data_IF_346979944314
#
_entry.id   IF_346979944314
#
_cell.length_a   1.000
_cell.length_b   1.000
_cell.length_c   1.000
_cell.angle_alpha   90.00
_cell.angle_beta   90.00
_cell.angle_gamma   90.00
#
_symmetry.space_group_name_H-M   'P 1'
#
loop_
_entity.id
_entity.type
_entity.pdbx_description
1 polymer ?
#
# COMPACT_ATOMS: atom_id res chain seq x y z
N UNK A 1 -18.70 0.63 8.69
CA UNK A 1 -18.52 2.18 9.95
C UNK A 1 -17.97 2.65 8.71
N UNK A 2 -18.04 3.89 8.35
CA UNK A 2 -17.12 5.24 7.90
C UNK A 2 -15.74 5.20 9.01
N UNK A 3 -14.36 4.96 8.36
CA UNK A 3 -13.19 4.76 9.09
C UNK A 3 -12.94 5.76 9.13
N UNK A 4 -13.06 6.95 8.71
CA UNK A 4 -12.28 8.80 8.40
C UNK A 4 -13.40 9.62 8.72
N UNK A 5 -13.19 10.48 9.70
CA UNK A 5 -13.91 11.50 10.18
C UNK A 5 -12.95 12.75 10.31
N UNK A 6 -13.15 13.51 9.10
CA UNK A 6 -12.03 14.90 8.90
C UNK A 6 -11.92 15.46 9.98
N UNK A 7 -10.33 15.68 10.87
CA UNK A 7 -10.00 16.48 11.60
C UNK A 7 -9.73 17.65 10.66
N UNK A 8 -10.46 18.51 11.17
CA UNK A 8 -9.69 20.05 10.69
C UNK A 8 -8.52 20.17 10.94
N UNK A 9 -7.68 20.15 10.26
CA UNK A 9 -5.84 20.70 10.84
C UNK A 9 -5.64 21.64 9.37
N UNK A 10 -5.72 22.81 9.98
CA UNK A 10 -5.49 24.08 8.83
C UNK A 10 -3.75 23.53 7.88
N UNK A 11 -3.60 22.51 7.90
CA UNK A 11 -1.63 22.41 6.99
C UNK A 11 -2.15 21.20 6.34
N UNK A 12 -3.14 20.72 5.96
CA UNK A 12 -2.67 19.30 5.16
C UNK A 12 -3.28 20.29 3.26
N UNK A 13 -3.09 20.10 2.80
CA UNK A 13 -3.56 20.56 1.74
C UNK A 13 -5.01 20.40 1.25
N UNK A 14 -5.94 20.80 0.83
CA UNK A 14 -7.36 20.48 0.84
C UNK A 14 -7.32 19.45 -1.10
N UNK A 15 -6.44 19.41 -1.61
CA UNK A 15 -6.61 18.55 -2.53
C UNK A 15 -6.72 16.96 -2.45
N UNK A 16 -6.80 16.77 -1.66
CA UNK A 16 -7.38 15.26 -1.39
C UNK A 16 -8.72 14.79 -0.22
N UNK A 17 -9.81 14.30 -0.58
CA UNK A 17 -10.74 14.25 0.75
C UNK A 17 -10.91 12.99 0.19
N UNK A 18 -11.33 12.47 1.58
CA UNK A 18 -11.94 10.94 1.83
C UNK A 18 -12.94 11.25 2.60
N UNK A 19 -14.19 10.34 1.03
CA UNK A 19 -15.80 10.84 1.30
C UNK A 19 -16.14 9.22 1.79
N UNK A 20 -15.96 8.67 1.92
CA UNK A 20 -16.06 6.95 1.87
C UNK A 20 -15.09 6.01 2.20
N UNK A 21 -15.17 5.02 2.96
CA UNK A 21 -13.70 3.87 3.27
C UNK A 21 -14.50 2.52 4.02
N UNK A 22 -13.74 1.64 3.76
CA UNK A 22 -14.66 0.37 4.16
C UNK A 22 -13.36 -0.69 4.22
N UNK A 23 -13.58 -1.85 5.36
CA UNK A 23 -12.29 -3.00 5.16
C UNK A 23 -13.41 -4.00 4.40
N UNK A 24 -13.05 -5.35 4.19
CA UNK A 24 -13.66 -6.31 3.60
C UNK A 24 -12.65 -7.62 3.88
N UNK A 25 -13.32 -8.31 4.79
CA UNK A 25 -12.99 -9.41 4.86
C UNK A 25 -13.57 -10.87 4.82
N UNK A 26 -13.02 -11.68 4.20
CA UNK A 26 -13.61 -13.20 3.41
C UNK A 26 -14.51 -13.58 4.32
N UNK A 27 -15.88 -14.15 3.86
CA UNK A 27 -16.39 -14.92 4.89
C UNK A 27 -16.40 -16.01 5.97
N UNK A 28 -16.52 -15.90 7.07
CA UNK A 28 -15.86 -17.35 7.82
C UNK A 28 -14.26 -17.60 8.22
N UNK A 29 -13.47 -16.56 7.63
CA UNK A 29 -12.57 -16.30 7.76
C UNK A 29 -11.37 -15.07 8.28
N UNK A 30 -10.28 -15.68 9.46
CA UNK A 30 -9.57 -14.50 9.56
C UNK A 30 -8.56 -13.90 8.81
N UNK A 31 -9.33 -12.98 8.04
CA UNK A 31 -8.58 -12.96 6.56
C UNK A 31 -8.95 -11.33 5.74
N UNK A 32 -8.29 -10.42 5.99
CA UNK A 32 -8.67 -9.07 5.26
C UNK A 32 -8.31 -9.73 3.64
N UNK A 33 -9.51 -9.54 2.81
CA UNK A 33 -9.86 -8.83 1.36
C UNK A 33 -8.71 -8.12 0.87
N UNK A 34 -9.49 -6.48 1.17
CA UNK A 34 -8.59 -5.46 1.14
C UNK A 34 -9.37 -4.50 1.72
N UNK A 35 -8.89 -3.16 1.32
CA UNK A 35 -9.27 -2.02 2.10
C UNK A 35 -9.82 -0.94 1.09
N UNK A 36 -10.97 -0.07 1.02
CA UNK A 36 -11.27 1.00 -0.25
C UNK A 36 -11.19 2.46 0.50
N UNK A 37 -11.28 2.73 -0.39
CA UNK A 37 -11.11 4.40 -0.30
C UNK A 37 -11.75 4.96 -1.56
N UNK A 38 -13.13 5.85 -1.33
CA UNK A 38 -13.97 6.51 -2.21
C UNK A 38 -13.04 7.91 -1.57
N UNK A 39 -12.54 8.77 -2.50
CA UNK A 39 -12.20 9.77 -2.76
C UNK A 39 -12.38 11.26 -3.76
N UNK A 40 -12.10 12.32 -2.93
CA UNK A 40 -12.32 13.46 -4.21
C UNK A 40 -10.68 13.96 -4.10
N UNK A 41 -9.94 14.03 -5.66
CA UNK A 41 -8.95 14.85 -6.00
C UNK A 41 -9.19 16.10 -6.02
N UNK A 42 -8.67 17.08 -6.01
CA UNK A 42 -8.45 18.19 -6.46
C UNK A 42 -7.39 18.91 -7.09
N UNK A 43 -7.26 18.33 -8.52
CA UNK A 43 -5.62 19.20 -8.56
C UNK A 43 -6.21 20.05 -10.33
N UNK A 44 -5.32 20.84 -10.47
CA UNK A 44 -5.27 22.03 -11.12
C UNK A 44 -7.04 22.34 -11.51
N UNK A 45 -7.74 23.14 -10.24
CA UNK A 45 -8.93 23.88 -11.10
C UNK A 45 -9.82 22.16 -10.98
N UNK A 46 -9.82 20.75 -11.39
CA UNK A 46 -10.79 19.67 -11.54
C UNK A 46 -11.12 18.82 -10.17
N UNK A 47 -11.83 18.65 -10.29
CA UNK A 47 -12.54 17.48 -9.35
C UNK A 47 -13.06 16.12 -9.98
N UNK A 48 -11.86 15.18 -9.11
CA UNK A 48 -12.00 13.54 -9.65
C UNK A 48 -12.55 12.91 -8.66
N UNK A 49 -13.68 12.14 -8.89
CA UNK A 49 -14.34 11.75 -7.65
C UNK A 49 -13.38 9.86 -8.15
N UNK A 50 -12.51 9.19 -7.20
CA UNK A 50 -12.25 8.02 -7.66
C UNK A 50 -12.26 6.91 -6.03
N UNK A 51 -12.09 5.68 -6.66
CA UNK A 51 -11.79 4.77 -5.82
C UNK A 51 -10.35 4.13 -5.62
N UNK A 52 -9.69 4.35 -4.39
CA UNK A 52 -8.33 3.45 -4.18
C UNK A 52 -8.89 2.02 -3.59
N UNK A 53 -8.54 1.02 -4.01
CA UNK A 53 -8.01 -0.55 -3.46
C UNK A 53 -6.63 -0.96 -2.99
N UNK A 54 -6.86 -1.10 -1.66
CA UNK A 54 -5.39 -1.53 -0.90
C UNK A 54 -5.26 -3.35 -0.66
N UNK A 55 -4.91 -3.78 -0.93
CA UNK A 55 -4.50 -5.04 -0.76
C UNK A 55 -3.23 -5.48 -0.43
N UNK A 56 -2.68 -5.96 0.53
CA UNK A 56 -1.60 -6.49 1.19
C UNK A 56 -1.65 -7.73 1.79
N UNK A 57 -0.06 -7.93 1.65
CA UNK A 57 0.27 -9.57 2.60
C UNK A 57 1.29 -9.37 3.60
N UNK A 58 1.46 -9.59 4.78
CA UNK A 58 2.30 -9.90 5.62
C UNK A 58 3.71 -10.94 5.28
N UNK A 59 4.44 -10.43 5.16
CA UNK A 59 5.91 -11.58 5.05
C UNK A 59 5.94 -12.03 6.32
N UNK A 60 5.72 -13.49 6.40
CA UNK A 60 5.78 -14.30 7.81
C UNK A 60 6.99 -14.87 8.22
N UNK A 61 8.00 -15.76 7.10
CA UNK A 61 9.07 -16.42 7.42
C UNK A 61 9.78 -15.35 6.35
N UNK A 62 11.05 -15.57 7.34
CA UNK A 62 12.38 -15.50 6.50
C UNK A 62 13.29 -16.21 7.64
N UNK A 63 13.89 -17.37 6.76
CA UNK A 63 14.93 -18.52 7.43
C UNK A 63 15.90 -17.90 8.33
N UNK A 64 16.35 -18.02 8.87
CA UNK A 64 17.71 -17.52 10.09
C UNK A 64 19.10 -17.77 8.80
N UNK A 65 18.88 -18.47 8.31
CA UNK A 65 20.21 -18.43 6.89
C UNK A 65 20.30 -17.28 5.70
N UNK A 66 18.64 -16.74 5.58
CA UNK A 66 18.49 -15.96 4.32
C UNK A 66 18.63 -14.19 4.87
N UNK A 67 18.50 -13.97 6.30
CA UNK A 67 18.50 -12.74 7.21
C UNK A 67 20.21 -12.16 6.94
N UNK A 68 21.26 -13.47 6.75
CA UNK A 68 22.36 -13.09 6.45
C UNK A 68 22.60 -12.86 4.90
N UNK A 69 21.90 -12.86 3.85
CA UNK A 69 22.27 -13.27 2.58
C UNK A 69 22.15 -11.27 2.23
N UNK A 70 23.49 -11.12 1.98
CA UNK A 70 23.31 -9.44 1.29
C UNK A 70 22.67 -9.34 0.02
N UNK A 71 21.68 -8.34 0.23
CA UNK A 71 20.93 -7.79 -0.72
C UNK A 71 20.02 -8.38 -1.26
N UNK A 72 19.37 -9.57 -0.36
CA UNK A 72 18.03 -9.87 -0.43
C UNK A 72 16.98 -8.81 -0.34
N UNK A 73 16.97 -7.93 0.39
CA UNK A 73 16.34 -6.98 0.35
C UNK A 73 15.99 -5.39 -0.86
N UNK A 74 17.07 -5.98 -1.09
CA UNK A 74 17.83 -4.62 -2.31
C UNK A 74 16.86 -5.40 -3.60
N UNK A 75 17.35 -6.92 -4.33
CA UNK A 75 17.11 -7.87 -4.87
C UNK A 75 15.32 -7.33 -4.93
N UNK A 76 14.84 -7.77 -4.03
CA UNK A 76 13.34 -7.36 -3.96
C UNK A 76 12.67 -5.94 -4.28
N UNK A 77 13.91 -4.88 -3.82
CA UNK A 77 13.48 -3.70 -3.85
C UNK A 77 13.09 -3.76 -5.10
N UNK A 78 14.90 -3.88 -6.03
CA UNK A 78 14.82 -4.08 -7.71
C UNK A 78 13.69 -4.30 -8.68
N UNK A 79 13.16 -5.74 -7.75
CA UNK A 79 11.86 -6.30 -8.71
C UNK A 79 10.71 -5.32 -8.33
N UNK A 80 10.21 -5.03 -7.61
CA UNK A 80 9.53 -3.94 -6.85
C UNK A 80 9.36 -2.58 -7.87
N UNK A 81 10.81 -2.16 -8.10
CA UNK A 81 10.60 -0.52 -8.72
C UNK A 81 10.72 -0.81 -10.53
N UNK A 82 11.35 -2.23 -10.34
CA UNK A 82 11.22 -2.56 -12.02
C UNK A 82 9.28 -2.61 -12.70
N UNK A 83 8.83 -2.97 -11.49
CA UNK A 83 7.06 -3.04 -11.75
C UNK A 83 6.62 -1.48 -11.40
N UNK A 84 7.17 -0.94 -11.21
CA UNK A 84 6.97 0.66 -10.46
C UNK A 84 6.85 1.39 -12.23
N UNK A 85 7.78 0.64 -12.72
CA UNK A 85 8.24 1.54 -14.70
C UNK A 85 6.95 1.46 -15.52
N UNK A 86 6.22 0.00 -15.27
CA UNK A 86 5.17 0.15 -16.08
C UNK A 86 4.39 1.40 -15.99
N UNK A 87 4.15 2.67 -16.91
CA UNK A 87 3.31 3.69 -17.26
C UNK A 87 2.10 3.15 -17.50
N UNK A 88 1.74 2.00 -18.01
CA UNK A 88 0.19 1.79 -18.74
C UNK A 88 -0.47 0.65 -17.08
N UNK A 89 -0.10 0.10 -16.60
CA UNK A 89 -0.94 0.11 -14.74
C UNK A 89 -1.57 1.01 -14.43
N UNK A 90 -2.70 0.81 -14.08
CA UNK A 90 -3.63 1.69 -12.91
C UNK A 90 -2.99 1.29 -11.60
N UNK A 91 -2.19 0.55 -11.34
CA UNK A 91 -2.18 0.35 -9.92
C UNK A 91 -0.69 0.84 -9.38
N UNK A 92 -0.41 0.81 -8.32
CA UNK A 92 0.93 1.19 -7.25
C UNK A 92 0.62 0.33 -6.45
N UNK A 93 2.48 0.06 -6.02
CA UNK A 93 2.98 -0.81 -5.01
C UNK A 93 2.91 -0.24 -4.01
N UNK A 94 2.78 -0.98 -2.62
CA UNK A 94 2.71 -0.67 -1.22
C UNK A 94 3.66 -1.33 -0.55
N UNK A 95 4.64 -1.39 0.44
CA UNK A 95 5.35 -1.53 1.20
C UNK A 95 5.40 -1.24 2.34
N UNK A 96 5.07 -1.55 3.66
CA UNK A 96 4.49 -0.78 5.11
C UNK A 96 6.13 -2.20 5.66
N UNK A 97 6.92 -1.00 6.70
CA UNK A 97 7.88 -1.61 7.72
C UNK A 97 7.70 -1.25 8.94
N UNK A 98 7.36 -1.97 9.91
CA UNK A 98 7.21 -1.08 11.07
C UNK A 98 7.44 -2.31 12.51
N UNK A 99 8.43 -1.55 13.56
CA UNK A 99 8.96 -2.65 14.69
C UNK A 99 7.30 -2.01 15.70
N UNK A 100 6.76 -3.08 15.66
CA UNK A 100 5.46 -2.98 17.24
C UNK A 100 5.63 -3.32 18.27
N UNK A 101 5.97 -3.14 19.09
CA UNK A 101 6.38 -3.17 20.59
C UNK A 101 5.37 -3.39 21.27
N UNK A 102 3.97 -2.26 21.02
CA UNK A 102 3.01 -2.53 21.92
C UNK A 102 1.85 -2.30 20.60
N UNK A 103 0.74 -3.18 20.19
CA UNK A 103 0.97 -4.68 20.71
C UNK A 103 1.89 -5.47 20.30
N UNK A 104 2.44 -6.51 20.66
CA UNK A 104 3.40 -7.08 20.83
C UNK A 104 3.78 -7.57 19.47
N UNK A 105 3.32 -7.55 18.20
CA UNK A 105 3.54 -8.07 16.95
C UNK A 105 4.92 -8.04 16.69
N UNK A 106 6.21 -7.26 16.84
CA UNK A 106 7.18 -7.84 16.44
C UNK A 106 7.66 -6.59 14.90
N UNK A 107 8.58 -6.93 14.11
CA UNK A 107 8.59 -6.82 12.94
C UNK A 107 8.01 -7.03 12.51
N UNK A 108 6.83 -6.25 11.26
CA UNK A 108 5.94 -6.45 10.77
C UNK A 108 6.61 -5.98 8.77
N UNK A 109 6.16 -6.74 8.24
CA UNK A 109 6.81 -6.13 6.63
C UNK A 109 5.47 -6.75 5.90
N UNK A 110 4.99 -5.62 5.24
CA UNK A 110 3.51 -5.75 4.46
C UNK A 110 4.47 -5.40 3.43
N UNK A 111 3.46 -6.29 2.36
CA UNK A 111 3.85 -5.69 1.08
C UNK A 111 1.98 -5.88 0.10
N UNK A 112 2.35 -4.78 -0.39
CA UNK A 112 0.28 -5.12 -1.42
C UNK A 112 0.68 -4.18 -2.76
N UNK A 113 -0.49 -4.23 -3.48
CA UNK A 113 -0.73 -3.00 -4.34
C UNK A 113 -1.91 -2.12 -4.15
N UNK A 114 -1.82 -1.07 -4.83
CA UNK A 114 -3.19 0.16 -4.70
C UNK A 114 -3.54 0.20 -6.03
N UNK A 115 -4.53 -0.35 -6.14
CA UNK A 115 -5.52 0.08 -7.42
C UNK A 115 -6.68 1.15 -7.22
N UNK A 116 -6.22 2.31 -8.60
CA UNK A 116 -7.03 2.84 -8.58
C UNK A 116 -7.94 3.03 -10.04
N UNK A 117 -9.17 3.65 -9.35
CA UNK A 117 -10.33 3.87 -10.80
C UNK A 117 -11.60 4.60 -10.61
N UNK A 118 -12.66 4.83 -11.31
CA UNK A 118 -13.80 6.19 -11.00
C UNK A 118 -14.80 5.11 -10.37
N UNK A 119 -14.46 3.69 -10.00
CA UNK A 119 -15.75 2.70 -9.54
C UNK A 119 -14.67 1.63 -8.55
N UNK A 120 -15.55 0.64 -7.29
CA UNK A 120 -14.53 0.23 -6.70
C UNK A 120 -14.04 -1.32 -7.31
N UNK A 121 -15.08 -1.03 -8.24
CA UNK A 121 -15.19 -2.50 -8.75
C UNK A 121 -13.76 -2.75 -9.84
N UNK A 122 -13.60 -1.44 -10.47
CA UNK A 122 -12.74 -0.94 -11.37
C UNK A 122 -11.48 -1.29 -10.68
N UNK A 123 -11.41 -0.45 -9.45
CA UNK A 123 -10.12 -0.10 -8.58
C UNK A 123 -9.71 -1.49 -8.13
N UNK A 124 -10.47 -2.39 -7.36
CA UNK A 124 -9.97 -3.60 -7.31
C UNK A 124 -9.51 -4.48 -8.21
N UNK A 125 -10.11 -4.14 -9.34
CA UNK A 125 -9.41 -5.56 -10.70
C UNK A 125 -8.12 -4.89 -10.48
N UNK A 126 -7.81 -3.41 -10.74
CA UNK A 126 -6.55 -3.14 -10.65
C UNK A 126 -5.46 -3.53 -9.80
N UNK A 127 -5.80 -3.89 -8.54
CA UNK A 127 -5.48 -4.32 -7.14
C UNK A 127 -5.22 -5.55 -7.06
N UNK A 128 -5.65 -6.32 -8.13
CA UNK A 128 -6.05 -8.03 -7.69
C UNK A 128 -4.37 -8.21 -8.87
N UNK A 129 -4.29 -7.36 -9.99
CA UNK A 129 -3.29 -7.38 -11.23
C UNK A 129 -2.42 -6.89 -10.52
N UNK A 130 -1.99 -6.20 -9.65
CA UNK A 130 -0.61 -5.62 -9.18
C UNK A 130 -0.45 -6.47 -7.77
N UNK A 131 -1.40 -7.16 -6.93
CA UNK A 131 -0.84 -8.07 -6.55
C UNK A 131 -0.38 -9.21 -6.72
N UNK A 132 -1.01 -9.71 -7.87
CA UNK A 132 -0.72 -11.00 -9.34
C UNK A 132 0.83 -10.61 -9.96
N UNK A 133 1.01 -9.34 -9.69
CA UNK A 133 1.89 -9.12 -10.64
C UNK A 133 3.65 -9.14 -9.25
N UNK A 134 3.20 -8.44 -8.07
CA UNK A 134 4.02 -8.61 -6.62
C UNK A 134 4.70 -9.59 -6.40
N UNK A 135 3.31 -11.05 -6.39
CA UNK A 135 3.66 -12.39 -5.94
C UNK A 135 4.45 -12.84 -6.57
N UNK A 136 4.26 -12.96 -8.47
CA UNK A 136 4.85 -13.42 -9.68
C UNK A 136 6.17 -12.60 -9.22
N UNK A 137 6.58 -11.39 -8.95
CA UNK A 137 7.84 -11.73 -8.75
C UNK A 137 8.77 -11.62 -7.47
N UNK A 138 7.80 -12.15 -6.52
CA UNK A 138 7.90 -12.86 -5.24
C UNK A 138 8.26 -13.91 -5.18
N UNK A 139 7.69 -14.87 -6.42
CA UNK A 139 7.72 -16.02 -6.44
C UNK A 139 9.11 -16.77 -6.26
N UNK A 140 10.08 -16.08 -6.97
CA UNK A 140 11.72 -16.52 -7.20
C UNK A 140 11.99 -16.10 -5.71
N UNK A 141 11.91 -15.81 -4.80
CA UNK A 141 12.26 -15.69 -3.22
C UNK A 141 11.81 -16.94 -2.58
N UNK A 142 12.07 -17.95 -2.17
CA UNK A 142 11.27 -18.89 -1.59
C UNK A 142 11.05 -18.71 -0.31
N UNK A 143 11.66 -17.96 0.29
CA UNK A 143 11.64 -17.45 1.87
C UNK A 143 10.71 -16.37 1.55
N UNK A 144 10.16 -15.69 0.52
CA UNK A 144 8.85 -14.74 0.47
C UNK A 144 7.18 -15.28 0.31
N UNK A 145 6.71 -15.91 1.57
CA UNK A 145 5.27 -16.01 1.69
C UNK A 145 4.73 -15.01 1.92
N UNK A 146 3.93 -14.41 1.09
CA UNK A 146 3.16 -12.96 1.29
C UNK A 146 2.00 -13.84 1.71
N UNK A 147 1.55 -13.71 3.41
CA UNK A 147 0.06 -14.27 3.66
C UNK A 147 -0.53 -13.27 3.79
N UNK A 148 -1.71 -13.95 3.78
CA UNK A 148 -3.23 -12.31 4.47
C UNK A 148 -3.06 -12.09 5.38
N UNK A 149 -4.02 -10.76 5.73
CA UNK A 149 -3.42 -9.74 7.18
C UNK A 149 -4.93 -10.45 8.04
N UNK A 150 -4.76 -11.14 9.41
CA UNK A 150 -5.60 -11.39 9.56
C UNK A 150 -6.35 -10.16 10.43
N UNK A 151 -7.30 -10.56 10.66
CA UNK A 151 -8.65 -9.31 11.21
C UNK A 151 -7.62 -8.45 12.36
N UNK A 152 -7.22 -8.86 13.64
CA UNK A 152 -6.43 -7.93 14.25
C UNK A 152 -5.35 -7.43 13.83
N UNK A 153 -4.77 -7.91 12.36
CA UNK A 153 -3.17 -7.51 11.83
C UNK A 153 -3.80 -5.87 11.30
N UNK A 154 -4.92 -6.19 10.40
CA UNK A 154 -5.95 -5.38 9.47
C UNK A 154 -6.62 -4.10 10.19
N UNK A 155 -6.99 -4.54 11.68
CA UNK A 155 -7.01 -3.41 12.69
C UNK A 155 -6.10 -2.45 13.41
N UNK A 156 -5.22 -3.32 13.33
CA UNK A 156 -3.33 -2.43 13.86
C UNK A 156 -3.11 -1.56 12.61
N UNK A 157 -3.21 -1.94 11.57
CA UNK A 157 -2.86 -1.15 9.95
C UNK A 157 -3.62 -0.01 10.01
N UNK A 158 -5.29 -0.16 10.49
CA UNK A 158 -6.23 1.05 10.03
C UNK A 158 -5.72 1.93 11.04
N UNK A 159 -5.52 1.63 12.40
CA UNK A 159 -5.10 2.45 13.57
C UNK A 159 -4.26 3.42 13.64
N UNK A 160 -3.01 2.59 13.27
CA UNK A 160 -2.26 3.47 12.16
C UNK A 160 -2.09 4.15 11.45
N UNK A 161 -2.91 3.79 10.28
CA UNK A 161 -3.26 4.93 9.16
C UNK A 161 -3.61 5.96 9.60
N UNK A 162 -4.95 5.71 10.75
CA UNK A 162 -5.64 7.13 11.22
C UNK A 162 -4.99 7.77 12.18
N UNK A 163 -4.03 7.22 13.15
CA UNK A 163 -3.51 7.83 14.02
C UNK A 163 -1.99 8.74 13.63
N UNK A 164 -1.91 8.42 12.02
CA UNK A 164 -0.61 9.13 11.84
C UNK A 164 -1.04 10.46 11.17
N UNK A 165 -0.83 11.44 11.85
CA UNK A 165 -1.42 12.89 11.10
C UNK A 165 0.10 13.25 10.42
N UNK A 166 1.26 12.96 10.33
CA UNK A 166 2.04 12.61 9.26
C UNK A 166 2.89 11.69 8.75
N UNK A 167 2.00 10.30 8.75
CA UNK A 167 2.89 8.72 8.20
C UNK A 167 3.23 9.44 6.69
N UNK A 168 4.50 9.34 6.83
CA UNK A 168 5.18 9.24 5.59
C UNK A 168 4.64 7.96 4.89
N UNK A 169 3.21 7.82 4.40
CA UNK A 169 2.94 6.60 3.38
C UNK A 169 4.15 6.76 2.16
N UNK A 170 5.35 6.16 2.05
CA UNK A 170 6.32 6.13 0.99
C UNK A 170 5.58 5.29 -0.01
N UNK A 171 4.45 5.98 -0.79
CA UNK A 171 3.85 5.76 -1.81
C UNK A 171 4.94 5.87 -3.02
N UNK A 172 5.37 4.94 -3.57
CA UNK A 172 6.34 4.34 -4.98
C UNK A 172 7.51 5.84 -5.18
N UNK A 173 7.69 6.13 -4.34
CA UNK A 173 9.11 7.35 -4.36
C UNK A 173 10.16 6.38 -3.78
N UNK A 174 11.33 6.21 -4.86
CA UNK A 174 12.24 5.75 -4.66
C UNK A 174 12.64 6.63 -3.70
N UNK A 175 13.65 6.02 -2.28
CA UNK A 175 14.72 7.11 -1.40
C UNK A 175 14.81 7.95 -2.03
N UNK A 176 14.89 9.09 -1.64
CA UNK A 176 15.76 10.82 -1.92
C UNK A 176 16.94 10.24 -1.53
N UNK A 177 17.83 9.58 -1.31
CA UNK A 177 18.97 9.05 -0.63
C UNK A 177 19.60 8.49 -2.95
N UNK A 178 18.82 7.79 -3.41
CA UNK A 178 19.46 7.35 -4.75
C UNK A 178 18.59 7.69 -5.67
N UNK A 179 17.80 8.74 -6.19
CA UNK A 179 17.20 9.30 -7.28
C UNK A 179 18.32 10.40 -7.63
N UNK A 180 18.48 10.65 -8.90
CA UNK A 180 19.08 11.80 -9.65
C UNK A 180 17.71 12.55 -8.92
N UNK A 181 18.40 14.04 -8.93
CA UNK A 181 17.50 15.08 -8.16
C UNK A 181 16.58 15.48 -9.87
N UNK A 182 15.26 15.46 -9.52
CA UNK A 182 14.28 15.92 -10.34
C UNK A 182 13.32 15.78 -11.14
N UNK A 183 12.65 14.05 -10.78
CA UNK A 183 11.73 13.37 -11.50
C UNK A 183 10.14 13.70 -10.65
N UNK A 184 10.04 14.93 -10.08
CA UNK A 184 8.91 14.94 -9.91
C UNK A 184 7.61 14.88 -11.08
N UNK A 185 6.46 14.57 -10.79
CA UNK A 185 5.24 14.56 -11.38
C UNK A 185 5.19 15.49 -12.38
N UNK A 186 5.02 15.86 -13.90
CA UNK A 186 4.63 16.53 -14.69
C UNK A 186 2.91 15.88 -14.58
N UNK A 187 2.45 16.85 -14.95
CA UNK A 187 1.16 17.09 -14.53
C UNK A 187 0.05 16.38 -16.24
N UNK A 188 -0.83 16.07 -16.12
CA UNK A 188 -1.16 15.80 -17.44
C UNK A 188 -1.12 16.42 -18.32
N UNK A 189 -0.60 16.45 -19.84
CA UNK A 189 -0.95 17.16 -20.96
C UNK A 189 -1.73 16.52 -21.82
#
# INVERSE_FOLDING_TARGET
MPILVARKREQVPSDLEVLDNGMVFAEGADRLEYLWFRLREREDGREYDLYRVVRLGVLRYLPQEARQEPGLVERMRTVLAGLYTQRVARYDLVSIKAGVLEPPLGLLQLYGAVGVGPTLEGARRCADLGMAALQGAMANFEQSRLVPLTVRLAEWVREMLAGAGHALVVIGQPEPRMGPRGMGREGPG
#
